data_IF_030352112584
#
_entry.id   IF_030352112584
#
_cell.length_a   1.000
_cell.length_b   1.000
_cell.length_c   1.000
_cell.angle_alpha   90.00
_cell.angle_beta   90.00
_cell.angle_gamma   90.00
#
_symmetry.space_group_name_H-M   'P 1'
#
loop_
_entity.id
_entity.type
_entity.pdbx_description
1 polymer ?
#
# COMPACT_ATOMS: atom_id res chain seq x y z
N UNK A 1 6.78 -37.46 -4.37
CA UNK A 1 8.66 -37.81 -3.59
C UNK A 1 9.23 -36.91 -4.35
N UNK A 2 9.32 -37.24 -5.72
CA UNK A 2 10.80 -36.66 -6.91
C UNK A 2 10.05 -35.30 -7.08
N UNK A 3 9.04 -35.37 -8.19
CA UNK A 3 8.18 -33.59 -7.98
C UNK A 3 8.27 -32.90 -7.63
N UNK A 4 8.22 -33.03 -6.01
CA UNK A 4 8.00 -31.86 -5.14
C UNK A 4 9.59 -31.54 -5.04
N UNK A 5 10.48 -32.39 -4.66
CA UNK A 5 11.95 -32.05 -4.62
C UNK A 5 12.47 -31.15 -6.19
N UNK A 6 11.77 -31.45 -7.08
CA UNK A 6 12.23 -30.69 -8.41
C UNK A 6 11.69 -29.72 -8.77
N UNK A 7 10.52 -29.49 -7.91
CA UNK A 7 9.41 -27.96 -8.10
C UNK A 7 9.99 -27.02 -6.88
N UNK A 8 10.92 -27.70 -5.57
CA UNK A 8 11.24 -26.84 -5.00
C UNK A 8 12.72 -26.68 -5.52
N UNK A 9 13.22 -27.64 -6.09
CA UNK A 9 14.77 -27.05 -6.66
C UNK A 9 14.86 -26.16 -7.74
N UNK A 10 13.59 -26.05 -8.43
CA UNK A 10 13.43 -25.27 -9.57
C UNK A 10 13.25 -23.77 -9.18
N UNK A 11 12.00 -23.79 -8.35
CA UNK A 11 11.74 -22.58 -7.73
C UNK A 11 12.83 -21.75 -6.53
N UNK A 12 13.41 -22.66 -5.75
CA UNK A 12 15.28 -22.02 -4.93
C UNK A 12 16.24 -21.41 -6.14
N UNK A 13 16.51 -22.38 -7.38
CA UNK A 13 17.40 -21.93 -8.10
C UNK A 13 16.92 -20.81 -9.39
N UNK A 14 15.41 -20.43 -9.24
CA UNK A 14 15.26 -19.47 -10.38
C UNK A 14 13.76 -18.52 -10.08
N UNK A 15 13.52 -19.33 -9.05
CA UNK A 15 12.42 -18.18 -8.35
C UNK A 15 12.99 -16.96 -7.55
N UNK A 16 12.13 -16.12 -6.90
CA UNK A 16 13.01 -14.64 -6.61
C UNK A 16 11.23 -14.24 -5.65
N UNK A 17 11.71 -13.42 -4.52
CA UNK A 17 10.44 -12.69 -4.05
C UNK A 17 11.22 -11.49 -3.73
N UNK A 18 10.93 -10.10 -3.69
CA UNK A 18 11.30 -8.69 -3.44
C UNK A 18 10.14 -7.38 -3.23
N UNK A 19 10.72 -7.19 -2.23
CA UNK A 19 9.21 -6.20 -1.28
C UNK A 19 9.66 -4.42 -2.08
N UNK A 20 8.52 -3.97 -2.59
CA UNK A 20 8.86 -2.75 -3.25
C UNK A 20 7.95 -1.71 -2.58
N UNK A 21 8.24 -0.75 -1.76
CA UNK A 21 7.44 0.58 -1.62
C UNK A 21 7.12 1.43 -2.62
N UNK A 22 6.54 1.72 -2.77
CA UNK A 22 5.66 2.48 -3.83
C UNK A 22 4.74 3.58 -3.48
N UNK A 23 5.16 4.92 -3.50
CA UNK A 23 4.26 6.06 -3.23
C UNK A 23 3.38 5.99 -4.82
N UNK A 24 1.88 7.11 -4.73
CA UNK A 24 1.43 7.13 -5.74
C UNK A 24 2.15 7.94 -7.25
N UNK A 25 2.23 7.13 -8.01
CA UNK A 25 2.93 7.84 -9.27
C UNK A 25 4.12 6.55 -9.50
N UNK A 26 4.88 6.36 -8.87
CA UNK A 26 5.79 5.99 -8.93
C UNK A 26 5.80 4.78 -9.87
N UNK A 27 6.95 4.30 -10.75
CA UNK A 27 6.78 2.72 -11.46
C UNK A 27 8.28 2.43 -11.43
N UNK A 28 8.08 1.28 -11.27
CA UNK A 28 9.12 -0.30 -11.22
C UNK A 28 9.43 -0.34 -12.24
N UNK A 29 10.33 -1.30 -12.63
CA UNK A 29 10.25 -2.18 -13.66
C UNK A 29 9.80 -3.65 -13.21
N UNK A 30 9.25 -4.47 -13.49
CA UNK A 30 9.05 -5.73 -13.46
C UNK A 30 9.71 -6.74 -13.56
N UNK A 31 10.55 -7.35 -12.23
CA UNK A 31 11.80 -8.28 -12.79
C UNK A 31 11.81 -9.37 -13.98
N UNK A 32 12.42 -9.59 -14.08
CA UNK A 32 12.59 -10.64 -15.84
C UNK A 32 11.52 -10.05 -16.67
N UNK A 33 10.67 -9.19 -16.97
CA UNK A 33 10.52 -8.58 -18.05
C UNK A 33 10.99 -6.97 -18.38
N UNK A 34 10.25 -6.62 -19.67
CA UNK A 34 10.85 -5.18 -20.40
C UNK A 34 9.31 -4.50 -19.77
N UNK A 35 8.29 -5.03 -18.53
CA UNK A 35 7.00 -4.29 -17.90
C UNK A 35 7.14 -3.55 -17.10
N UNK A 36 6.56 -2.06 -17.20
CA UNK A 36 6.73 -1.36 -15.60
C UNK A 36 5.68 -1.81 -14.90
N UNK A 37 5.56 -1.65 -13.91
CA UNK A 37 4.26 -1.72 -12.57
C UNK A 37 4.33 0.35 -12.44
N UNK A 38 3.34 0.53 -12.37
CA UNK A 38 2.82 2.24 -12.04
C UNK A 38 1.73 1.85 -11.11
N UNK A 39 2.27 2.31 -9.88
CA UNK A 39 1.34 2.81 -8.77
C UNK A 39 0.56 3.81 -8.95
N UNK A 40 -1.28 3.93 -10.41
CA UNK A 40 -1.89 5.42 -9.84
C UNK A 40 -2.39 5.53 -8.71
N UNK A 41 -2.67 4.85 -7.38
CA UNK A 41 -3.33 5.04 -6.60
C UNK A 41 -3.33 4.37 -5.58
N UNK A 42 -3.61 4.44 -3.84
CA UNK A 42 -3.79 3.51 -3.19
C UNK A 42 -4.92 3.95 -2.26
N UNK A 43 -5.65 3.11 -1.84
CA UNK A 43 -7.48 3.41 -1.19
C UNK A 43 -7.14 2.53 -0.17
N UNK A 44 -8.07 2.85 1.45
CA UNK A 44 -8.25 2.24 2.42
C UNK A 44 -9.41 2.36 2.50
N UNK A 45 -10.55 1.52 2.01
CA UNK A 45 -12.26 1.17 2.18
C UNK A 45 -12.58 0.68 3.56
N UNK A 46 -13.38 1.42 3.96
CA UNK A 46 -13.22 1.88 5.98
C UNK A 46 -14.68 1.27 5.51
N UNK A 47 -15.58 0.43 6.64
CA UNK A 47 -17.12 0.14 6.89
C UNK A 47 -17.49 1.83 7.65
N UNK A 48 -19.27 1.63 7.24
CA UNK A 48 -19.83 2.87 8.47
C UNK A 48 -19.32 2.69 9.25
N UNK A 49 -18.90 2.21 10.36
CA UNK A 49 -17.94 1.94 11.83
C UNK A 49 -16.92 2.38 12.24
N UNK A 50 -16.13 2.47 10.63
CA UNK A 50 -14.70 3.23 10.92
C UNK A 50 -13.59 1.83 10.66
N UNK A 51 -14.17 0.82 10.73
CA UNK A 51 -12.88 -0.12 10.72
C UNK A 51 -12.60 -0.65 9.08
N UNK A 52 -11.56 -0.97 9.29
CA UNK A 52 -10.93 -1.32 7.79
C UNK A 52 -11.42 -2.32 7.22
N UNK A 53 -12.08 -1.88 5.78
CA UNK A 53 -12.57 -3.15 4.68
C UNK A 53 -11.73 -3.86 4.11
N UNK A 54 -10.61 -2.84 3.12
CA UNK A 54 -10.48 -3.07 2.06
C UNK A 54 -8.92 -2.49 1.83
N UNK A 55 -7.37 -2.96 1.76
CA UNK A 55 -6.29 -2.23 0.77
C UNK A 55 -6.82 -2.56 -0.52
N UNK A 56 -6.88 -1.69 -1.47
CA UNK A 56 -6.80 -1.27 -2.93
C UNK A 56 -5.34 -0.62 -3.52
N UNK A 57 -4.60 -1.26 -4.07
CA UNK A 57 -3.74 -0.67 -5.36
C UNK A 57 -4.11 -0.32 -6.35
N UNK A 58 -4.46 0.64 -7.21
CA UNK A 58 -4.64 0.90 -8.51
C UNK A 58 -3.38 1.10 -9.10
N UNK A 59 -3.20 -0.03 -10.10
CA UNK A 59 -2.08 -0.09 -10.74
C UNK A 59 -1.92 0.04 -12.16
N UNK A 60 -1.18 0.07 -13.57
CA UNK A 60 -0.75 0.29 -14.53
C UNK A 60 0.25 -1.01 -14.77
N UNK A 61 -0.18 -1.70 -15.78
CA UNK A 61 1.01 -2.36 -16.64
C UNK A 61 1.18 -1.77 -17.73
N UNK A 62 2.52 -1.31 -17.91
CA UNK A 62 3.13 -0.55 -19.15
C UNK A 62 4.27 -1.41 -19.89
N UNK A 63 3.93 -1.76 -20.87
CA UNK A 63 4.41 -2.31 -21.80
C UNK A 63 5.29 -1.69 -22.91
N UNK A 64 6.61 -2.09 -23.07
CA UNK A 64 7.39 -1.55 -24.45
C UNK A 64 6.76 -1.00 -25.32
N UNK A 65 5.92 -1.78 -26.31
CA UNK A 65 5.00 -0.91 -27.25
C UNK A 65 4.01 -0.05 -26.52
N UNK A 66 4.05 0.32 -25.59
CA UNK A 66 3.29 1.87 -24.84
C UNK A 66 1.94 1.49 -24.58
N UNK A 67 1.35 -0.24 -24.70
CA UNK A 67 0.13 -0.49 -24.02
C UNK A 67 0.25 0.16 -22.41
N UNK A 68 -0.93 0.30 -22.28
CA UNK A 68 -0.82 0.07 -20.76
C UNK A 68 -2.10 -0.59 -20.51
N UNK A 69 -2.09 -1.43 -19.42
CA UNK A 69 -3.24 -2.14 -19.30
C UNK A 69 -3.19 -2.08 -17.36
N UNK A 70 -4.89 -1.25 -16.76
CA UNK A 70 -5.07 -1.15 -15.74
C UNK A 70 -5.64 -2.28 -14.93
N UNK A 71 -5.03 -2.29 -13.48
CA UNK A 71 -5.78 -3.29 -12.92
C UNK A 71 -5.65 -2.82 -11.08
N UNK A 72 -6.31 -4.09 -10.67
CA UNK A 72 -6.15 -3.70 -8.80
C UNK A 72 -5.85 -4.59 -7.79
N UNK A 73 -4.87 -4.47 -7.27
CA UNK A 73 -4.22 -5.33 -6.67
C UNK A 73 -4.91 -5.51 -5.66
N UNK A 74 -5.29 -6.17 -4.30
CA UNK A 74 -6.37 -6.15 -2.99
C UNK A 74 -5.88 -7.62 -2.48
N UNK A 75 -5.82 -7.17 -0.94
CA UNK A 75 -5.52 -8.38 0.04
C UNK A 75 -6.16 -9.53 -0.70
N UNK A 76 -5.27 -10.90 -0.51
CA UNK A 76 -6.14 -12.06 -1.71
C UNK A 76 -6.14 -11.82 -3.39
N UNK A 77 -6.11 -11.28 -3.70
CA UNK A 77 -6.19 -11.02 -5.27
C UNK A 77 -4.85 -10.55 -5.88
N UNK A 78 -3.81 -11.41 -5.81
CA UNK A 78 -2.53 -10.91 -6.90
C UNK A 78 -2.88 -10.64 -8.22
N UNK A 79 -2.13 -9.50 -8.44
CA UNK A 79 -2.09 -9.61 -9.60
C UNK A 79 -0.95 -10.29 -10.46
N UNK A 80 -1.57 -11.24 -11.13
CA UNK A 80 -0.34 -11.81 -12.46
C UNK A 80 -0.15 -11.57 -13.52
N UNK A 81 1.13 -11.86 -13.76
CA UNK A 81 2.22 -11.31 -15.18
C UNK A 81 2.88 -12.13 -15.26
N UNK A 82 2.96 -12.81 -16.37
CA UNK A 82 4.01 -13.37 -16.86
C UNK A 82 4.80 -14.65 -16.02
N UNK A 83 3.69 -15.35 -15.29
CA UNK A 83 3.95 -16.13 -14.15
C UNK A 83 4.75 -15.27 -12.80
N UNK A 84 5.19 -13.85 -12.95
CA UNK A 84 5.52 -13.35 -11.60
C UNK A 84 3.98 -12.94 -11.01
N UNK A 85 3.50 -13.43 -9.57
CA UNK A 85 2.74 -12.50 -8.59
C UNK A 85 3.43 -11.45 -8.22
N UNK A 86 2.37 -10.34 -8.00
CA UNK A 86 2.22 -8.85 -7.87
C UNK A 86 1.43 -8.76 -6.22
N UNK A 87 2.05 -9.03 -5.22
CA UNK A 87 0.65 -9.30 -3.71
C UNK A 87 0.89 -7.80 -3.23
N UNK A 88 -0.60 -7.72 -2.32
CA UNK A 88 -0.51 -6.47 -1.30
C UNK A 88 0.41 -6.81 -0.04
N UNK A 89 0.72 -6.46 0.25
CA UNK A 89 1.56 -6.85 1.47
C UNK A 89 1.49 -6.17 2.54
N UNK A 90 1.84 -4.87 2.51
CA UNK A 90 1.82 -3.50 3.29
C UNK A 90 1.30 -2.09 2.87
N UNK A 91 1.31 -1.14 3.73
CA UNK A 91 1.39 0.03 3.84
C UNK A 91 1.74 1.06 4.32
N UNK A 92 1.84 2.19 4.32
CA UNK A 92 2.10 3.40 5.29
C UNK A 92 2.04 4.79 4.93
N UNK A 93 1.80 5.36 5.96
CA UNK A 93 1.82 7.20 5.57
C UNK A 93 2.78 7.84 5.14
N UNK A 94 2.43 8.78 4.14
CA UNK A 94 3.49 9.15 3.70
C UNK A 94 4.21 10.60 4.16
N UNK A 95 5.32 10.54 4.73
CA UNK A 95 6.46 11.08 5.36
C UNK A 95 6.39 12.22 5.11
N UNK A 96 6.26 12.81 3.61
CA UNK A 96 6.05 14.39 3.16
C UNK A 96 4.64 14.56 2.03
N UNK A 97 3.95 13.83 2.34
CA UNK A 97 2.86 13.71 1.54
C UNK A 97 1.21 13.78 2.20
N UNK A 98 0.46 14.85 1.89
CA UNK A 98 -1.01 14.85 2.17
C UNK A 98 -1.90 14.64 1.38
N UNK A 99 -3.11 14.18 1.47
CA UNK A 99 -4.10 14.77 0.41
C UNK A 99 -4.49 15.95 0.70
N UNK A 100 -4.78 16.30 1.68
CA UNK A 100 -5.17 17.95 2.14
C UNK A 100 -5.16 18.66 3.59
N UNK A 101 -5.21 19.15 3.78
CA UNK A 101 -5.24 20.11 5.10
C UNK A 101 -6.48 21.04 5.49
N UNK A 102 -6.94 21.03 6.72
CA UNK A 102 -7.92 22.10 7.00
C UNK A 102 -7.15 22.95 7.25
N UNK A 103 -7.55 24.13 6.93
CA UNK A 103 -6.69 25.10 7.58
C UNK A 103 -7.75 26.48 7.91
N UNK A 104 -7.88 27.04 9.28
CA UNK A 104 -8.22 28.48 9.41
C UNK A 104 -7.58 29.54 9.38
N UNK A 105 -7.52 30.91 9.16
CA UNK A 105 -7.29 32.23 9.04
C UNK A 105 -7.59 32.43 10.04
N UNK A 106 -6.92 33.22 11.23
CA UNK A 106 -7.37 34.46 11.88
C UNK A 106 -6.61 35.72 11.97
N UNK A 107 -7.20 37.09 12.11
CA UNK A 107 -6.41 37.65 12.61
C UNK A 107 -5.55 38.08 13.64
N UNK A 108 -4.47 38.06 14.37
CA UNK A 108 -3.89 38.33 15.15
C UNK A 108 -3.95 39.55 16.26
N UNK A 109 -4.43 40.50 15.67
CA UNK A 109 -4.24 41.40 16.53
C UNK A 109 -5.98 41.23 16.92
N UNK A 110 -7.46 41.33 16.89
CA UNK A 110 -8.29 41.18 17.43
C UNK A 110 -9.07 39.49 17.32
N UNK A 111 -7.94 38.41 17.04
CA UNK A 111 -8.08 36.99 17.64
C UNK A 111 -9.59 36.42 16.69
N UNK A 112 -10.10 37.20 15.90
CA UNK A 112 -11.22 37.18 14.88
C UNK A 112 -10.70 35.86 13.94
N UNK A 113 -11.62 34.93 13.74
CA UNK A 113 -11.48 33.52 12.77
C UNK A 113 -12.26 33.96 11.65
N UNK A 114 -11.65 34.52 10.48
CA UNK A 114 -11.55 35.13 9.50
C UNK A 114 -12.76 34.21 8.52
N UNK A 115 -11.73 32.62 8.28
CA UNK A 115 -12.02 31.85 7.41
C UNK A 115 -11.32 30.58 7.56
N UNK A 116 -12.27 29.62 6.95
CA UNK A 116 -11.71 27.68 7.21
C UNK A 116 -11.88 27.88 5.54
N UNK A 117 -10.67 26.75 5.24
CA UNK A 117 -10.81 25.97 4.14
C UNK A 117 -10.21 24.48 4.23
N UNK A 118 -10.51 23.87 3.45
CA UNK A 118 -9.77 22.69 3.05
C UNK A 118 -8.95 22.27 1.85
N UNK A 119 -7.22 22.71 2.05
CA UNK A 119 -6.62 23.08 0.94
C UNK A 119 -6.21 21.92 0.34
N UNK A 120 -6.22 21.25 -0.77
CA UNK A 120 -5.02 20.41 -1.29
C UNK A 120 -4.02 20.40 -1.67
N UNK A 121 -3.03 19.61 -1.42
CA UNK A 121 -1.68 19.44 -1.60
C UNK A 121 -1.07 20.08 -2.52
N UNK A 122 -0.11 21.00 -2.70
CA UNK A 122 0.19 21.66 -3.45
C UNK A 122 -0.77 22.25 -4.42
N UNK A 123 -1.63 22.82 -3.73
CA UNK A 123 -2.85 23.26 -4.78
C UNK A 123 -3.08 24.36 -4.12
N UNK A 124 -3.20 25.90 -4.95
CA UNK A 124 -3.56 27.01 -4.06
C UNK A 124 -5.46 26.83 -4.38
N UNK A 125 -5.62 27.11 -2.93
CA UNK A 125 -7.22 26.92 -2.81
C UNK A 125 -7.96 27.97 -2.18
N UNK A 126 -8.81 28.94 -2.38
CA UNK A 126 -9.34 30.21 -2.10
C UNK A 126 -10.40 29.70 -0.74
N UNK A 127 -10.06 30.86 0.28
CA UNK A 127 -10.26 30.70 1.88
C UNK A 127 -12.07 31.22 1.45
N UNK A 128 -13.05 30.34 2.05
CA UNK A 128 -14.65 30.51 1.77
C UNK A 128 -15.21 31.94 1.84
N UNK A 129 -15.74 32.80 1.34
CA UNK A 129 -16.17 34.01 1.38
C UNK A 129 -15.99 35.19 1.65
N UNK A 130 -14.13 34.82 1.42
CA UNK A 130 -13.03 36.00 1.42
C UNK A 130 -11.87 36.16 0.10
N UNK A 131 -11.18 37.21 0.00
CA UNK A 131 -10.19 37.49 -0.78
C UNK A 131 -8.96 36.84 -0.46
N UNK A 132 -8.86 35.51 0.45
CA UNK A 132 -7.53 35.27 0.81
C UNK A 132 -7.35 33.86 0.09
N UNK A 133 -6.28 33.32 -0.23
CA UNK A 133 -5.94 32.10 -0.57
C UNK A 133 -5.22 31.80 -0.10
N UNK A 134 -5.12 30.29 0.05
CA UNK A 134 -3.75 29.69 0.81
C UNK A 134 -2.74 28.34 -0.21
N UNK A 135 -1.96 28.11 0.00
CA UNK A 135 -1.15 27.45 -0.44
C UNK A 135 -0.42 26.06 0.18
N UNK A 136 -0.86 25.03 0.96
CA UNK A 136 -0.08 23.52 1.40
C UNK A 136 1.31 23.72 0.23
N UNK A 137 2.13 24.29 0.83
CA UNK A 137 3.82 23.93 -0.30
C UNK A 137 4.53 22.96 0.58
N UNK A 138 4.61 22.21 1.10
CA UNK A 138 5.63 21.46 1.99
C UNK A 138 4.54 20.95 3.38
N UNK A 139 4.67 19.50 3.73
CA UNK A 139 4.39 18.69 4.38
C UNK A 139 5.25 17.72 5.38
N UNK A 140 5.19 17.85 6.44
CA UNK A 140 6.25 16.86 7.21
C UNK A 140 5.52 16.19 8.57
N UNK A 141 5.39 15.19 8.54
CA UNK A 141 5.34 14.51 9.54
C UNK A 141 5.40 14.61 11.18
N UNK A 142 6.97 14.25 11.03
CA UNK A 142 7.44 14.29 12.50
C UNK A 142 8.73 15.41 12.41
N UNK A 143 7.64 16.79 12.61
CA UNK A 143 8.93 17.64 12.25
C UNK A 143 10.05 17.93 13.05
N UNK A 144 11.13 18.17 12.84
CA UNK A 144 12.36 18.21 13.45
C UNK A 144 13.09 19.17 12.40
N UNK A 145 14.10 19.93 12.91
CA UNK A 145 15.06 20.99 12.57
C UNK A 145 16.62 20.31 12.80
N UNK A 146 17.15 19.90 10.89
CA UNK A 146 18.66 19.66 11.48
C UNK A 146 19.07 20.61 12.13
N UNK A 147 20.12 20.17 13.16
CA UNK A 147 21.04 21.30 13.68
C UNK A 147 22.53 21.60 13.18
N UNK A 148 22.68 20.65 12.14
CA UNK A 148 23.34 21.27 11.40
C UNK A 148 23.49 21.58 10.22
N UNK A 149 22.53 21.42 9.14
CA UNK A 149 22.07 22.13 8.22
C UNK A 149 21.12 23.22 8.41
N UNK A 150 20.31 23.38 9.51
CA UNK A 150 19.47 24.59 9.68
C UNK A 150 18.25 23.92 8.77
N UNK A 151 18.39 22.95 8.31
CA UNK A 151 16.88 22.48 7.02
C UNK A 151 15.75 21.36 8.45
N UNK A 152 14.66 21.72 7.60
CA UNK A 152 13.18 20.85 7.89
C UNK A 152 13.77 19.52 7.14
N UNK A 153 13.65 18.55 8.52
CA UNK A 153 13.67 17.35 8.12
C UNK A 153 12.36 16.07 8.86
N UNK A 154 12.34 15.15 8.65
CA UNK A 154 11.49 14.18 9.24
C UNK A 154 12.13 13.38 9.85
N UNK A 155 11.68 13.17 11.57
CA UNK A 155 12.24 12.42 12.66
C UNK A 155 11.72 10.80 12.30
N UNK A 156 10.72 10.62 12.10
CA UNK A 156 10.18 9.49 12.19
C UNK A 156 9.05 8.83 10.32
N UNK A 157 8.59 7.63 10.69
CA UNK A 157 7.49 7.18 9.61
C UNK A 157 6.46 7.76 10.43
N UNK A 158 6.19 8.15 11.68
CA UNK A 158 5.31 8.47 12.05
C UNK A 158 4.78 9.79 11.94
N UNK A 159 3.28 9.94 12.01
CA UNK A 159 3.02 11.31 12.00
C UNK A 159 2.83 12.03 13.62
N UNK A 160 4.19 12.36 14.51
CA UNK A 160 3.67 12.43 15.57
C UNK A 160 4.04 13.94 16.23
N UNK A 161 4.50 14.61 14.89
CA UNK A 161 4.17 16.23 15.41
C UNK A 161 4.69 16.77 13.71
N UNK A 162 2.79 16.76 12.91
CA UNK A 162 2.95 17.54 12.06
C UNK A 162 2.43 18.39 11.91
N UNK A 163 3.03 19.16 10.37
CA UNK A 163 3.38 20.87 10.16
C UNK A 163 2.92 20.74 8.67
N UNK A 164 2.77 21.71 8.34
CA UNK A 164 2.70 22.43 7.03
C UNK A 164 2.95 23.65 6.70
N UNK A 165 3.89 23.68 5.20
CA UNK A 165 3.92 24.50 5.13
C UNK A 165 3.33 25.20 4.41
N UNK A 166 2.14 26.57 4.94
CA UNK A 166 1.70 27.62 4.07
C UNK A 166 2.04 29.04 3.82
N UNK A 167 1.57 29.09 2.59
CA UNK A 167 1.56 30.49 1.98
C UNK A 167 -0.10 30.81 1.90
N UNK A 168 0.06 32.38 2.85
CA UNK A 168 -1.43 32.82 2.66
C UNK A 168 -1.09 34.21 1.41
N UNK A 169 -2.13 34.14 0.36
CA UNK A 169 -1.77 35.19 -0.60
C UNK A 169 -3.58 35.80 -0.48
N UNK A 170 -3.39 37.23 -0.62
CA UNK A 170 -4.59 38.41 -0.47
C UNK A 170 -4.63 38.64 -2.09
N UNK A 171 -5.53 37.87 -2.82
CA UNK A 171 -5.93 38.00 -4.27
C UNK A 171 -4.73 37.54 -4.65
N UNK A 172 -3.16 38.13 -5.09
CA UNK A 172 -2.91 36.90 -5.69
C UNK A 172 -1.18 37.50 -5.22
N UNK A 173 -1.06 38.90 -3.79
CA UNK A 173 0.16 39.01 -3.20
C UNK A 173 0.03 37.79 -2.36
N UNK A 174 1.42 37.22 -1.81
CA UNK A 174 1.77 36.98 -1.24
C UNK A 174 1.69 37.74 0.01
N UNK A 175 1.06 37.24 1.21
CA UNK A 175 0.97 37.85 2.31
C UNK A 175 1.92 37.36 3.46
N UNK A 176 1.65 36.13 3.37
CA UNK A 176 2.81 35.68 4.74
C UNK A 176 3.00 33.76 3.96
N UNK A 177 3.71 33.96 4.86
CA UNK A 177 4.99 32.51 4.75
C UNK A 177 4.96 31.30 5.78
N UNK A 178 4.89 30.23 6.63
CA UNK A 178 5.13 30.03 7.82
C UNK A 178 4.80 28.51 7.97
N UNK A 179 5.68 27.60 8.91
CA UNK A 179 5.28 26.30 9.12
C UNK A 179 4.19 26.53 10.04
N UNK A 180 3.15 26.19 10.35
CA UNK A 180 1.85 25.85 11.23
C UNK A 180 2.06 24.14 11.62
N UNK A 181 1.72 24.13 12.97
CA UNK A 181 1.45 23.05 13.35
C UNK A 181 0.20 22.64 14.02
N UNK A 182 0.22 21.31 14.11
CA UNK A 182 -1.40 20.67 14.65
C UNK A 182 -1.40 20.42 16.09
N UNK A 183 -0.20 19.90 16.79
CA UNK A 183 -0.35 20.42 18.04
C UNK A 183 0.41 21.41 18.66
N UNK A 184 0.54 22.25 18.19
CA UNK A 184 1.52 23.52 18.84
C UNK A 184 0.26 24.64 18.15
N UNK A 185 -1.05 24.95 18.09
CA UNK A 185 -2.01 26.03 17.70
C UNK A 185 -1.24 27.29 17.91
N UNK A 186 -1.18 28.23 17.41
CA UNK A 186 -0.23 29.62 17.03
C UNK A 186 1.43 29.86 17.46
N UNK A 187 1.82 28.53 17.76
CA UNK A 187 3.09 28.49 17.02
C UNK A 187 3.48 29.01 15.47
N UNK A 188 3.87 29.79 15.54
CA UNK A 188 4.14 30.53 13.73
C UNK A 188 5.90 31.02 13.34
N UNK A 189 6.32 30.53 12.51
CA UNK A 189 7.65 30.82 12.14
C UNK A 189 8.12 32.40 12.03
N UNK A 190 7.08 32.85 11.74
CA UNK A 190 7.35 35.10 11.34
C UNK A 190 6.15 35.52 11.21
N UNK A 191 6.34 37.25 10.96
CA UNK A 191 5.77 38.10 11.21
C UNK A 191 3.95 37.87 9.85
N UNK A 192 3.49 38.82 10.35
CA UNK A 192 1.93 39.26 9.71
C UNK A 192 1.17 39.48 10.35
N UNK A 193 -0.16 40.16 9.83
CA UNK A 193 -1.28 40.21 10.61
C UNK A 193 -2.06 39.06 10.67
N UNK A 194 -1.66 37.98 10.20
CA UNK A 194 -2.88 36.92 10.10
C UNK A 194 -2.15 35.45 10.58
N UNK A 195 -2.64 34.54 11.19
CA UNK A 195 -2.32 33.53 11.56
C UNK A 195 -2.75 32.43 11.12
N UNK A 196 -2.84 31.28 10.76
CA UNK A 196 -3.04 30.40 10.00
C UNK A 196 -3.08 28.82 10.81
N UNK A 197 -3.93 28.37 11.64
CA UNK A 197 -4.27 27.40 12.44
C UNK A 197 -4.44 26.51 11.25
N UNK A 198 -3.33 25.13 11.73
CA UNK A 198 -3.31 24.09 11.33
C UNK A 198 -4.11 23.27 12.31
N UNK A 199 -5.73 23.17 11.66
CA UNK A 199 -6.33 22.03 12.09
C UNK A 199 -6.68 20.66 12.38
N UNK A 200 -6.04 20.31 11.32
CA UNK A 200 -6.94 18.46 10.59
C UNK A 200 -6.23 18.54 9.27
N UNK A 201 -5.55 17.13 8.92
CA UNK A 201 -5.27 16.73 7.82
C UNK A 201 -5.86 15.09 7.18
N UNK A 202 -5.35 14.99 5.93
CA UNK A 202 -6.08 13.76 5.84
C UNK A 202 -4.49 13.10 4.43
N UNK A 203 -4.02 12.02 5.58
CA UNK A 203 -2.57 11.41 5.03
C UNK A 203 -2.62 11.19 3.65
N UNK A 204 -1.56 11.45 3.06
CA UNK A 204 -1.68 10.53 2.20
C UNK A 204 -1.15 8.96 2.22
N UNK A 205 -1.01 8.28 1.21
CA UNK A 205 -0.44 6.41 1.68
C UNK A 205 0.39 5.84 0.53
N UNK A 206 1.60 5.39 1.07
CA UNK A 206 2.11 4.43 -0.39
C UNK A 206 1.73 2.92 0.63
N UNK A 207 2.24 2.17 -1.04
CA UNK A 207 2.12 0.98 -0.99
C UNK A 207 2.85 -0.04 -0.52
N UNK A 208 3.69 -1.30 0.10
CA UNK A 208 4.42 -1.85 0.05
C UNK A 208 3.82 -3.16 -0.95
N UNK A 209 4.56 -3.01 -2.16
CA UNK A 209 4.02 -4.86 -3.05
C UNK A 209 5.08 -5.64 -3.05
N UNK A 210 4.64 -6.71 -2.81
CA UNK A 210 5.36 -7.94 -2.62
C UNK A 210 5.33 -8.50 -4.15
N UNK A 211 6.32 -8.72 -4.86
CA UNK A 211 6.81 -8.91 -6.57
C UNK A 211 7.78 -10.70 -6.36
N UNK A 212 6.89 -11.70 -6.76
CA UNK A 212 7.18 -12.43 -6.43
C UNK A 212 6.98 -13.86 -7.34
N UNK A 213 7.92 -14.54 -7.95
CA UNK A 213 7.88 -15.90 -8.58
C UNK A 213 8.32 -17.04 -8.52
N UNK A 214 7.64 -18.60 -8.41
CA UNK A 214 7.43 -19.39 -8.22
C UNK A 214 7.54 -20.65 -9.47
N UNK A 215 8.63 -20.31 -10.14
CA UNK A 215 8.46 -21.38 -11.42
C UNK A 215 7.89 -23.18 -11.50
N UNK A 216 8.91 -22.91 -10.18
CA UNK A 216 8.67 -24.83 -9.90
C UNK A 216 7.27 -24.93 -9.19
N UNK A 217 6.23 -24.13 -8.60
CA UNK A 217 4.99 -24.63 -7.81
C UNK A 217 4.43 -25.19 -8.55
N UNK A 218 4.18 -25.51 -9.90
CA UNK A 218 3.32 -26.32 -10.87
C UNK A 218 4.00 -27.78 -10.48
N UNK A 219 5.54 -28.46 -10.35
CA UNK A 219 5.52 -29.25 -10.31
C UNK A 219 5.27 -29.51 -8.78
N UNK A 220 5.67 -29.37 -7.94
CA UNK A 220 5.00 -29.41 -6.41
C UNK A 220 3.76 -29.74 -6.53
N UNK A 221 2.74 -29.11 -7.03
CA UNK A 221 1.45 -29.41 -7.01
C UNK A 221 0.89 -30.70 -7.69
N UNK A 222 1.59 -30.69 -8.59
CA UNK A 222 1.72 -32.10 -9.59
C UNK A 222 1.92 -33.64 -8.71
N UNK A 223 3.31 -33.23 -7.79
CA UNK A 223 3.65 -33.94 -7.06
C UNK A 223 3.05 -34.09 -5.48
N UNK A 224 2.45 -33.34 -5.07
CA UNK A 224 1.08 -33.39 -4.32
C UNK A 224 -0.16 -34.57 -4.46
N UNK A 225 -0.83 -34.02 -5.52
CA UNK A 225 -2.36 -34.71 -6.38
C UNK A 225 -1.96 -36.22 -5.98
N UNK A 226 -0.40 -36.45 -7.09
CA UNK A 226 -0.03 -37.93 -6.97
C UNK A 226 0.03 -38.27 -5.80
N UNK A 227 0.81 -38.00 -4.77
CA UNK A 227 0.88 -38.58 -3.58
C UNK A 227 -0.67 -38.96 -2.84
N UNK A 228 -1.46 -37.84 -3.08
CA UNK A 228 -2.84 -37.84 -2.69
C UNK A 228 -3.92 -38.77 -3.23
N UNK A 229 -3.63 -39.21 -4.57
CA UNK A 229 -4.26 -40.44 -4.89
C UNK A 229 -3.60 -41.52 -4.89
N UNK A 230 -2.31 -41.63 -4.58
CA UNK A 230 -1.34 -42.80 -4.39
C UNK A 230 -1.94 -43.39 -3.08
N UNK A 231 -2.27 -42.39 -1.92
CA UNK A 231 -2.77 -42.51 -0.76
C UNK A 231 -4.06 -43.49 -1.08
N UNK A 232 -4.90 -42.23 -1.20
CA UNK A 232 -6.72 -42.90 -1.87
C UNK A 232 -6.41 -44.08 -2.43
N UNK A 233 -5.59 -44.92 -3.53
CA UNK A 233 -5.47 -46.34 -3.73
C UNK A 233 -5.00 -47.02 -3.07
N UNK A 234 -3.60 -46.75 -2.19
CA UNK A 234 -3.94 -47.72 -1.32
C UNK A 234 -4.62 -47.96 -0.15
N UNK A 235 -4.95 -46.82 0.13
CA UNK A 235 -6.40 -47.26 1.57
C UNK A 235 -7.52 -48.16 1.01
N UNK A 236 -7.79 -47.88 -0.47
CA UNK A 236 -9.13 -48.60 -1.16
C UNK A 236 -8.67 -50.33 -1.93
N UNK A 237 -7.99 -50.23 -1.55
CA UNK A 237 -6.84 -51.95 -2.40
C UNK A 237 -6.79 -52.61 -1.25
N UNK A 238 -6.27 -51.97 -0.14
CA UNK A 238 -6.09 -52.22 1.72
C UNK A 238 -7.55 -53.05 1.94
N UNK A 239 -8.74 -52.59 1.32
CA UNK A 239 -10.16 -52.21 1.91
C UNK A 239 -10.58 -54.05 0.90
N UNK A 240 -9.94 -54.30 -0.24
CA UNK A 240 -10.56 -55.64 -0.50
C UNK A 240 -10.50 -56.58 0.76
N UNK A 241 -11.62 -57.23 0.41
CA UNK A 241 -11.57 -58.54 1.47
C UNK A 241 -11.21 -59.54 0.88
N UNK A 242 -10.26 -60.58 1.30
CA UNK A 242 -9.14 -61.46 0.92
C UNK A 242 -10.88 -62.41 0.98
N UNK A 243 -11.54 -63.05 -0.03
CA UNK A 243 -12.57 -63.72 -0.48
C UNK A 243 -11.79 -65.38 -0.04
N UNK A 244 -11.97 -65.47 1.51
CA UNK A 244 -11.51 -66.91 1.81
C UNK A 244 -11.96 -68.20 0.52
N UNK A 245 -11.06 -68.37 0.17
CA UNK A 245 -10.50 -69.92 -0.63
C UNK A 245 -10.56 -71.03 1.18
N UNK A 246 -11.48 -70.66 1.88
CA UNK A 246 -11.41 -71.57 2.78
C UNK A 246 -12.60 -72.90 2.96
N UNK A 247 -13.85 -72.45 1.90
CA UNK A 247 -14.65 -73.08 1.47
C UNK A 247 -14.79 -74.58 1.10
N UNK A 248 -13.99 -75.01 0.30
CA UNK A 248 -13.38 -76.28 -0.69
C UNK A 248 -12.71 -77.34 0.51
N UNK A 249 -12.34 -76.92 1.50
CA UNK A 249 -11.80 -78.10 2.21
C UNK A 249 -12.88 -78.97 3.33
N UNK A 250 -14.24 -78.21 3.83
CA UNK A 250 -14.62 -78.92 4.29
C UNK A 250 -16.20 -79.98 3.61
N UNK A 251 -16.15 -79.96 2.49
CA UNK A 251 -16.63 -80.78 1.59
C UNK A 251 -15.99 -81.90 1.52
N UNK A 252 -14.63 -82.40 1.67
CA UNK A 252 -14.46 -83.73 1.09
C UNK A 252 -14.04 -84.49 2.47
N UNK A 253 -13.84 -84.23 3.34
CA UNK A 253 -14.14 -84.62 4.76
C UNK A 253 -15.57 -85.09 5.26
N UNK A 254 -16.56 -85.36 4.85
CA UNK A 254 -17.83 -85.90 5.08
C UNK A 254 -17.91 -86.98 3.91
N UNK A 255 -17.00 -88.03 3.53
CA UNK A 255 -16.97 -89.01 2.76
C UNK A 255 -16.14 -89.71 3.96
#
# INVERSE_FOLDING_TARGET
MVLVLLGGMTTGLRGFRTQKKMSQGDSIPVPGTETKLRLNRFEIETTADGAVKQYRSHVSLIYPDGKIEDHSITVNHPLTHRGINIFQNSYGKERRGIESASLAVTDKGSGERIGRTTAKFKKRTKVSRTNFSVLVKDFVGDFVIDVHTGRVDNRSAEHRNPAVLVELYVDDNLLSSGWSFIEIPGFHSRDGFYDILFLDYEPSFYSILEIASSPGIGLVYIGFAGAAIGLILSLSLARSPRINHSMEQKEESLT
#
